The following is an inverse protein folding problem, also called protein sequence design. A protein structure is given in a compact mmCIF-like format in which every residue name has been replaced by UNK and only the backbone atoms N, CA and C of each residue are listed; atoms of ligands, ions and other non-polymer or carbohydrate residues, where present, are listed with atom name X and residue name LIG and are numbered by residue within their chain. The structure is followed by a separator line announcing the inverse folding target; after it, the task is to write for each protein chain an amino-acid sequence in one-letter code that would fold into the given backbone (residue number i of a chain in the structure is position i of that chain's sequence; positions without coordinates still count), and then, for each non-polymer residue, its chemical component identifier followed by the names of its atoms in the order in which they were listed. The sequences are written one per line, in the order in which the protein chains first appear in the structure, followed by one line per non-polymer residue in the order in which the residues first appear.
data_IF_104898495000
#
_entry.id   IF_104898495000
#
_cell.length_a   1.000
_cell.length_b   1.000
_cell.length_c   1.000
_cell.angle_alpha   90.00
_cell.angle_beta   90.00
_cell.angle_gamma   90.00
#
_symmetry.space_group_name_H-M   'P 1'
#
loop_
_entity.id
_entity.type
_entity.pdbx_description
1 polymer ?
#
# COMPACT_ATOMS: atom_id res chain seq x y z
N UNK A 1 -28.61 24.46 -5.34
CA UNK A 1 -28.81 22.89 -4.38
C UNK A 1 -27.56 22.24 -5.54
N UNK A 2 -26.73 22.45 -5.02
CA UNK A 2 -25.12 22.41 -5.26
C UNK A 2 -24.97 20.82 -5.20
N UNK A 3 -25.83 19.78 -6.01
CA UNK A 3 -24.96 18.05 -5.72
C UNK A 3 -23.67 18.22 -5.79
N UNK A 4 -22.88 17.80 -4.85
CA UNK A 4 -21.54 17.83 -4.80
C UNK A 4 -21.85 16.17 -5.35
N UNK A 5 -21.39 15.36 -6.38
CA UNK A 5 -21.60 14.34 -6.85
C UNK A 5 -20.39 13.60 -5.95
N UNK A 6 -20.93 13.22 -5.10
CA UNK A 6 -19.83 12.34 -4.00
C UNK A 6 -18.83 10.99 -5.59
N UNK A 7 -17.76 11.05 -5.19
CA UNK A 7 -17.29 10.20 -6.23
C UNK A 7 -17.65 8.59 -6.25
N UNK A 8 -18.17 8.13 -7.34
CA UNK A 8 -18.88 6.93 -7.17
C UNK A 8 -17.68 5.87 -6.72
N UNK A 9 -18.25 4.70 -5.87
CA UNK A 9 -17.07 4.30 -5.47
C UNK A 9 -16.33 3.37 -6.13
N UNK A 10 -16.95 2.97 -7.48
CA UNK A 10 -16.77 2.53 -8.70
C UNK A 10 -15.45 3.41 -9.24
N UNK A 11 -15.56 4.28 -9.60
CA UNK A 11 -14.67 5.31 -9.90
C UNK A 11 -13.51 5.31 -9.08
N UNK A 12 -13.55 5.62 -7.66
CA UNK A 12 -12.39 5.42 -6.74
C UNK A 12 -11.63 4.22 -7.15
N UNK A 13 -12.24 2.94 -6.91
CA UNK A 13 -11.80 1.52 -6.90
C UNK A 13 -11.22 1.50 -8.56
N UNK A 14 -11.34 2.05 -9.58
CA UNK A 14 -10.93 2.22 -10.76
C UNK A 14 -9.18 3.12 -11.44
N UNK A 15 -9.53 4.36 -10.16
CA UNK A 15 -8.44 4.93 -9.63
C UNK A 15 -7.22 4.46 -9.50
N UNK A 16 -7.48 4.02 -8.18
CA UNK A 16 -6.69 3.12 -6.89
C UNK A 16 -6.04 1.74 -7.90
N UNK A 17 -7.25 1.39 -8.92
CA UNK A 17 -6.46 0.08 -10.07
C UNK A 17 -5.92 0.29 -10.88
N UNK A 18 -5.49 1.80 -11.14
CA UNK A 18 -4.50 2.29 -12.28
C UNK A 18 -3.27 2.61 -11.08
N UNK A 19 -3.17 2.82 -10.03
CA UNK A 19 -2.04 3.18 -9.69
C UNK A 19 -1.11 1.88 -8.68
N UNK A 20 -2.26 1.02 -8.77
CA UNK A 20 -1.08 -0.32 -8.46
C UNK A 20 0.20 -1.00 -9.35
N UNK A 21 0.32 -0.21 -10.73
CA UNK A 21 1.42 -0.69 -11.29
C UNK A 21 2.51 0.12 -10.72
N UNK A 22 2.46 1.15 -10.46
CA UNK A 22 3.18 2.52 -10.04
C UNK A 22 3.84 2.35 -8.61
N UNK A 23 2.74 1.77 -7.63
CA UNK A 23 3.17 0.87 -6.69
C UNK A 23 4.18 -0.07 -6.53
N UNK A 24 3.78 -1.06 -7.29
CA UNK A 24 4.99 -1.97 -7.60
C UNK A 24 5.92 -2.25 -7.75
N UNK A 25 6.21 -0.82 -8.96
CA UNK A 25 7.59 -0.55 -9.42
C UNK A 25 8.02 0.35 -7.84
N UNK A 26 7.37 0.79 -7.50
CA UNK A 26 8.22 1.39 -6.52
C UNK A 26 8.58 1.06 -4.80
N UNK A 27 7.43 -0.04 -4.97
CA UNK A 27 8.05 -1.20 -3.89
C UNK A 27 9.38 -2.01 -4.16
N UNK A 28 9.33 -2.62 -5.10
CA UNK A 28 10.81 -3.06 -5.96
C UNK A 28 11.92 -2.24 -5.99
N UNK A 29 11.75 -0.62 -6.24
CA UNK A 29 12.81 0.23 -5.82
C UNK A 29 13.27 0.53 -4.53
N UNK A 30 12.59 0.61 -3.70
CA UNK A 30 12.33 0.54 -1.94
C UNK A 30 13.23 -0.85 -1.26
N UNK A 31 12.62 -1.71 -1.67
CA UNK A 31 13.34 -3.24 -1.78
C UNK A 31 14.81 -2.81 -1.99
N UNK A 32 14.93 -2.45 -3.13
CA UNK A 32 16.53 -2.74 -4.01
C UNK A 32 17.19 -1.18 -3.00
N UNK A 33 16.68 -0.41 -2.53
CA UNK A 33 17.65 0.92 -2.20
C UNK A 33 18.04 0.26 -1.10
N UNK A 34 17.01 -0.63 -0.08
CA UNK A 34 17.40 -1.13 1.43
C UNK A 34 18.29 -2.26 1.34
N UNK A 35 18.19 -3.01 0.28
CA UNK A 35 19.24 -4.34 0.29
C UNK A 35 20.68 -3.33 -0.38
N UNK A 36 20.91 -2.40 -1.18
CA UNK A 36 22.02 -1.62 -1.28
C UNK A 36 22.36 -0.98 -0.63
N UNK A 37 21.82 -0.46 0.62
CA UNK A 37 22.36 -0.17 1.76
C UNK A 37 23.01 -0.70 2.84
N UNK A 38 22.57 -2.39 2.66
CA UNK A 38 22.45 -3.29 3.61
C UNK A 38 21.42 -3.08 5.02
N UNK A 39 20.42 -2.56 4.61
CA UNK A 39 19.57 -2.58 5.34
C UNK A 39 18.41 -3.25 5.28
N UNK A 40 18.64 -4.76 5.59
CA UNK A 40 17.23 -5.73 5.20
C UNK A 40 16.20 -5.69 6.47
N UNK A 41 16.64 -5.27 7.70
CA UNK A 41 15.86 -5.26 8.81
C UNK A 41 14.33 -4.82 8.64
N UNK A 42 12.95 -6.02 8.62
CA UNK A 42 12.02 -5.20 8.22
C UNK A 42 11.51 -4.42 7.19
N UNK A 43 12.90 -4.75 5.96
CA UNK A 43 12.45 -4.44 4.36
C UNK A 43 11.23 -4.41 3.89
N UNK A 44 10.42 -5.48 3.98
CA UNK A 44 9.23 -5.65 3.44
C UNK A 44 7.87 -4.43 4.11
N UNK A 45 7.91 -4.11 5.31
CA UNK A 45 7.38 -3.55 6.05
C UNK A 45 7.44 -1.71 5.79
N UNK A 46 8.34 -1.43 5.93
CA UNK A 46 9.34 -0.32 5.73
C UNK A 46 8.58 0.34 3.92
N UNK A 47 9.06 -0.64 3.17
CA UNK A 47 8.81 -0.51 1.74
C UNK A 47 7.26 -0.26 1.27
N UNK A 48 6.28 -1.35 2.06
CA UNK A 48 5.17 -1.23 1.81
C UNK A 48 4.63 -0.25 2.19
N UNK A 49 5.06 0.74 3.77
CA UNK A 49 4.40 1.43 4.19
C UNK A 49 4.86 2.65 3.68
N UNK A 50 5.95 3.19 2.92
CA UNK A 50 6.73 3.88 2.09
C UNK A 50 5.38 4.42 1.11
N UNK A 51 5.37 2.99 0.49
CA UNK A 51 4.63 2.99 -0.88
C UNK A 51 3.18 3.71 -0.86
N UNK A 52 2.57 3.23 0.13
CA UNK A 52 1.16 3.22 0.26
C UNK A 52 0.89 4.68 0.59
N UNK A 53 2.16 5.51 2.13
CA UNK A 53 2.10 6.97 2.15
C UNK A 53 2.03 7.68 1.24
N UNK A 54 3.21 7.31 0.05
CA UNK A 54 3.52 7.84 -1.17
C UNK A 54 2.34 7.96 -1.86
N UNK A 55 1.46 6.95 -2.18
CA UNK A 55 0.10 6.63 -3.14
C UNK A 55 -0.76 7.58 -2.43
N UNK A 56 -0.90 7.74 -1.36
CA UNK A 56 -2.12 8.11 -0.48
C UNK A 56 -2.34 9.66 -0.33
N UNK A 57 -0.59 10.17 -0.25
CA UNK A 57 -0.31 11.68 -0.99
C UNK A 57 -0.86 12.04 -2.21
N UNK A 58 -0.79 11.20 -3.24
CA UNK A 58 -1.43 11.74 -4.77
C UNK A 58 -2.78 11.41 -4.49
N UNK A 59 -3.14 10.83 -4.51
CA UNK A 59 -4.98 10.44 -4.05
C UNK A 59 -5.68 11.06 -3.34
N UNK A 60 -5.17 12.25 -2.54
CA UNK A 60 -5.86 13.07 -1.10
C UNK A 60 -6.22 13.52 -1.97
N UNK A 61 -6.42 14.60 -2.51
CA UNK A 61 -7.31 15.55 -3.21
C UNK A 61 -8.48 15.19 -4.19
N UNK A 62 -8.60 13.50 -4.22
CA UNK A 62 -9.72 12.70 -4.71
C UNK A 62 -10.83 12.03 -3.68
N UNK A 63 -9.92 11.92 -2.54
CA UNK A 63 -10.47 10.81 -1.18
C UNK A 63 -11.44 12.15 -0.18
N UNK A 64 -11.06 13.67 -0.64
CA UNK A 64 -12.04 14.55 -0.13
C UNK A 64 -13.65 14.68 -0.45
N UNK A 65 -13.61 14.12 -1.61
CA UNK A 65 -14.70 14.19 -2.25
C UNK A 65 -15.50 12.55 -2.31
N UNK A 66 -14.95 11.46 -1.26
CA UNK A 66 -15.80 10.34 -1.23
C UNK A 66 -16.21 10.27 -0.04
N UNK A 67 -17.51 9.72 0.10
CA UNK A 67 -18.25 9.30 1.52
C UNK A 67 -16.85 7.93 2.43
N UNK A 68 -16.97 8.44 3.48
CA UNK A 68 -15.85 8.40 4.69
C UNK A 68 -15.63 6.67 4.66
N UNK A 69 -16.43 6.15 4.80
CA UNK A 69 -17.26 4.45 5.20
C UNK A 69 -16.67 3.53 4.09
N UNK A 70 -17.19 4.49 2.85
CA UNK A 70 -16.93 3.56 1.29
C UNK A 70 -15.39 3.72 0.85
N UNK A 71 -14.69 4.98 0.86
CA UNK A 71 -12.85 5.24 1.10
C UNK A 71 -12.48 4.35 1.89
N UNK A 72 -12.78 4.00 3.12
CA UNK A 72 -12.18 3.21 3.32
C UNK A 72 -12.01 1.90 3.46
N UNK A 73 -13.74 0.98 2.85
CA UNK A 73 -13.60 -0.12 2.17
C UNK A 73 -12.57 -0.42 1.17
N UNK A 74 -12.50 0.74 0.26
CA UNK A 74 -12.32 0.88 -0.91
C UNK A 74 -10.75 0.84 -0.88
N UNK A 75 -10.15 1.22 -0.07
CA UNK A 75 -8.61 1.57 0.37
C UNK A 75 -8.00 0.37 0.57
N UNK A 76 -8.94 -0.11 1.76
CA UNK A 76 -8.30 -1.19 2.56
C UNK A 76 -8.14 -2.63 1.60
N UNK A 77 -8.95 -3.14 0.37
CA UNK A 77 -9.27 -3.99 -0.37
C UNK A 77 -7.75 -3.49 -1.56
N UNK A 78 -7.73 -2.14 -1.61
CA UNK A 78 -6.25 -2.03 -2.13
C UNK A 78 -5.22 -2.03 -2.35
N UNK A 79 -4.84 -1.79 -0.99
CA UNK A 79 -3.79 -2.00 0.06
C UNK A 79 -3.89 -3.77 0.27
N UNK A 80 -4.72 -4.25 0.51
CA UNK A 80 -4.27 -5.70 0.74
C UNK A 80 -3.89 -6.19 -0.98
N UNK A 81 -4.46 -6.01 -1.85
CA UNK A 81 -3.70 -6.35 -3.02
C UNK A 81 -2.43 -5.87 -3.65
N UNK A 82 -2.52 -4.99 -3.00
CA UNK A 82 -0.77 -4.33 -3.30
C UNK A 82 -0.13 -5.33 -2.19
N UNK A 83 -0.05 -5.41 -1.05
CA UNK A 83 0.45 -6.36 -0.02
C UNK A 83 0.76 -7.84 -0.28
N UNK A 84 -0.19 -8.60 -1.43
CA UNK A 84 -0.55 -9.42 -1.66
C UNK A 84 0.94 -9.63 -2.89
N UNK A 85 1.18 -8.54 -3.95
CA UNK A 85 2.04 -8.61 -5.12
C UNK A 85 2.99 -8.57 -4.02
N UNK A 86 3.29 -7.80 -3.48
CA UNK A 86 4.50 -7.42 -2.54
C UNK A 86 5.11 -8.13 -2.04
N UNK A 87 4.49 -9.12 -1.18
CA UNK A 87 4.42 -10.55 -0.68
C UNK A 87 5.35 -11.18 -2.30
N UNK A 88 4.30 -11.54 -3.04
CA UNK A 88 4.85 -12.35 -3.92
C UNK A 88 5.62 -12.10 -4.99
N UNK A 89 6.47 -10.62 -5.04
CA UNK A 89 7.67 -10.23 -5.57
C UNK A 89 8.66 -11.12 -4.32
N UNK A 90 8.41 -10.78 -3.18
CA UNK A 90 9.51 -11.20 -2.30
C UNK A 90 9.61 -12.93 -2.11
N UNK A 91 9.06 -13.72 -2.07
CA UNK A 91 8.70 -14.70 -2.59
C UNK A 91 9.36 -15.66 -3.64
N UNK A 92 9.62 -14.57 -4.56
CA UNK A 92 9.99 -14.93 -6.09
C UNK A 92 11.80 -14.14 -5.83
N UNK A 93 11.88 -13.76 -5.63
CA UNK A 93 13.10 -12.83 -5.22
C UNK A 93 14.45 -13.59 -4.53
N UNK A 94 15.32 -14.12 -6.21
CA UNK A 94 16.69 -14.63 -5.13
C UNK A 94 17.22 -13.89 -4.56
N UNK A 95 17.09 -12.10 -5.04
CA UNK A 95 17.65 -11.30 -4.22
C UNK A 95 17.57 -11.22 -3.08
N UNK A 96 16.39 -12.00 -1.87
CA UNK A 96 15.65 -11.82 -0.89
C UNK A 96 15.79 -12.86 -0.06
N UNK A 97 16.09 -14.06 -0.42
CA UNK A 97 15.99 -15.52 -0.18
C UNK A 97 17.29 -15.84 0.61
N UNK A 98 17.75 -14.39 1.53
CA UNK A 98 18.94 -14.43 2.01
C UNK A 98 18.71 -14.43 3.47
N UNK A 99 17.15 -13.20 3.35
CA UNK A 99 16.34 -13.11 4.62
C UNK A 99 14.85 -13.78 4.41
N UNK A 100 15.21 -14.90 5.43
CA UNK A 100 14.02 -15.62 5.37
C UNK A 100 12.57 -14.76 6.00
N UNK A 101 12.49 -14.11 7.12
CA UNK A 101 11.73 -13.03 7.78
C UNK A 101 11.23 -12.24 6.43
N UNK A 102 12.23 -11.30 5.58
CA UNK A 102 11.38 -11.02 4.54
C UNK A 102 10.63 -11.08 3.27
N UNK A 103 11.46 -12.51 2.90
CA UNK A 103 11.25 -13.59 2.17
C UNK A 103 9.61 -14.41 1.63
N UNK A 104 9.94 -14.98 3.45
CA UNK A 104 8.49 -15.35 3.98
C UNK A 104 8.34 -14.64 5.38
N UNK A 105 7.62 -13.84 5.63
CA UNK A 105 6.67 -12.61 6.51
C UNK A 105 6.30 -13.75 7.50
N UNK A 106 6.10 -13.50 8.74
CA UNK A 106 5.04 -14.36 9.70
C UNK A 106 3.99 -13.44 9.35
N UNK A 107 2.70 -14.70 9.35
CA UNK A 107 1.29 -14.05 9.40
C UNK A 107 1.29 -12.91 10.51
N UNK A 108 1.73 -12.98 11.68
CA UNK A 108 1.95 -11.53 12.82
C UNK A 108 2.54 -10.58 12.14
N UNK A 109 3.64 -10.60 11.39
CA UNK A 109 4.06 -9.18 10.63
C UNK A 109 3.73 -8.75 9.35
N UNK A 110 2.84 -9.88 9.01
CA UNK A 110 1.65 -9.03 7.70
C UNK A 110 0.61 -8.27 8.53
N UNK A 111 0.27 -9.48 9.30
CA UNK A 111 -1.11 -8.29 10.13
C UNK A 111 -0.94 -6.53 10.50
N UNK A 112 0.55 -6.83 11.17
CA UNK A 112 1.37 -5.70 11.58
C UNK A 112 1.04 -4.40 11.25
N UNK A 113 1.82 -5.08 9.39
CA UNK A 113 2.19 -4.10 8.21
C UNK A 113 0.78 -3.51 7.81
N UNK A 114 -0.11 -4.75 7.55
CA UNK A 114 -1.41 -4.37 7.08
C UNK A 114 -2.58 -3.00 7.73
N UNK A 115 -2.12 -3.49 8.90
CA UNK A 115 -2.97 -2.57 9.84
C UNK A 115 -2.52 -0.72 10.20
N UNK A 116 -0.66 -0.99 9.99
CA UNK A 116 0.00 0.24 9.69
C UNK A 116 -0.58 0.85 8.33
N UNK A 117 -0.51 0.28 7.47
CA UNK A 117 -0.94 0.65 6.25
C UNK A 117 -2.17 1.36 5.93
N UNK A 118 -3.18 0.48 6.54
CA UNK A 118 -4.54 0.71 6.85
C UNK A 118 -5.12 1.53 8.03
N UNK A 119 -4.07 2.37 8.82
CA UNK A 119 -4.48 3.39 10.08
C UNK A 119 -3.55 4.69 9.14
N UNK A 120 -2.59 4.43 8.27
CA UNK A 120 -2.55 5.42 7.02
C UNK A 120 -3.80 5.96 6.73
N UNK A 121 -4.22 5.21 5.58
CA UNK A 121 -5.50 5.34 5.03
C UNK A 121 -6.56 6.55 5.96
N UNK A 122 -6.99 5.88 7.39
CA UNK A 122 -7.54 6.12 8.01
C UNK A 122 -7.29 7.56 8.63
N UNK A 123 -6.08 8.12 9.15
CA UNK A 123 -5.24 9.54 9.48
C UNK A 123 -5.61 10.48 7.89
N UNK A 124 -5.58 9.91 6.34
CA UNK A 124 -5.44 10.42 5.78
C UNK A 124 -7.33 10.87 5.52
N UNK A 125 -8.04 10.11 5.66
CA UNK A 125 -9.50 10.47 5.16
C UNK A 125 -10.24 11.04 6.52
N UNK A 126 -9.27 11.50 7.78
CA UNK A 126 -9.92 12.42 9.26
C UNK A 126 -9.10 13.64 9.51
N UNK A 127 -8.49 14.05 8.61
CA UNK A 127 -7.83 15.22 7.78
C UNK A 127 -8.21 15.91 7.23
#
# INVERSE_FOLDING_TARGET
MDDSAAANPEELASLLQQKLPQMHRHYIRQVNISLAKQDDQGMFGRASVAVVRDALATISPLLSQTHVQTAEVTLKRWIDEFLQHALQHNRSSCAISNFPQEHSPSQVYLNAVSTECTDLCRAWLND
#
